data_IF_678822888925
#
_entry.id   IF_678822888925
#
_cell.length_a   1.000
_cell.length_b   1.000
_cell.length_c   1.000
_cell.angle_alpha   90.00
_cell.angle_beta   90.00
_cell.angle_gamma   90.00
#
_symmetry.space_group_name_H-M   'P 1'
#
loop_
_entity.id
_entity.type
_entity.pdbx_description
1 polymer ?
#
# COMPACT_ATOMS: atom_id res chain seq x y z
N UNK A 1 -12.65 -13.23 36.78
CA UNK A 1 -14.19 -13.15 36.11
C UNK A 1 -14.05 -13.81 34.69
N UNK A 2 -15.09 -14.64 33.68
CA UNK A 2 -14.76 -15.57 32.73
C UNK A 2 -14.52 -14.61 31.44
N UNK A 3 -14.09 -15.13 30.77
CA UNK A 3 -14.06 -14.74 29.58
C UNK A 3 -15.16 -14.58 28.74
N UNK A 4 -15.84 -13.64 28.44
CA UNK A 4 -17.00 -12.95 27.83
C UNK A 4 -17.02 -12.82 26.36
N UNK A 5 -17.53 -13.77 25.50
CA UNK A 5 -17.45 -14.02 24.49
C UNK A 5 -17.36 -12.15 22.83
N UNK A 6 -16.38 -12.00 22.72
CA UNK A 6 -16.44 -10.60 21.94
C UNK A 6 -17.41 -10.70 20.99
N UNK A 7 -18.59 -10.16 20.69
CA UNK A 7 -19.16 -9.89 19.28
C UNK A 7 -18.40 -9.34 18.32
N UNK A 8 -18.76 -9.67 17.09
CA UNK A 8 -18.12 -9.18 16.14
C UNK A 8 -18.88 -7.83 15.66
N UNK A 9 -17.86 -6.43 15.58
CA UNK A 9 -18.13 -5.68 15.21
C UNK A 9 -17.66 -4.26 16.48
N UNK A 10 -16.99 -4.58 17.05
CA UNK A 10 -16.47 -3.65 17.83
C UNK A 10 -15.22 -2.99 17.62
N UNK A 11 -14.81 -2.01 16.74
CA UNK A 11 -13.93 -1.12 16.52
C UNK A 11 -12.89 -1.27 17.49
N UNK A 12 -11.91 -1.81 17.53
CA UNK A 12 -10.76 -1.39 18.67
C UNK A 12 -9.22 -0.97 18.00
N UNK A 13 -9.01 -0.07 18.48
CA UNK A 13 -7.45 1.10 18.07
C UNK A 13 -7.42 1.17 19.25
N UNK A 14 -5.51 0.74 20.02
CA UNK A 14 -5.16 0.91 20.64
C UNK A 14 -5.54 0.36 22.84
N UNK A 15 -6.26 -0.77 22.19
CA UNK A 15 -6.66 -1.62 23.70
C UNK A 15 -7.62 -1.26 24.10
N UNK A 16 -8.41 0.02 24.04
CA UNK A 16 -9.72 1.03 24.72
C UNK A 16 -10.85 0.75 23.33
N UNK A 17 -12.05 -0.19 24.31
CA UNK A 17 -13.24 0.02 23.21
C UNK A 17 -13.39 1.42 23.01
N UNK A 18 -13.40 2.11 21.92
CA UNK A 18 -13.85 3.55 21.80
C UNK A 18 -15.21 3.92 21.37
N UNK A 19 -16.20 2.89 20.64
CA UNK A 19 -17.34 3.27 20.72
C UNK A 19 -18.17 1.55 21.11
N UNK A 20 -19.35 1.33 21.09
CA UNK A 20 -20.01 0.06 21.20
C UNK A 20 -20.62 0.04 19.99
N UNK A 21 -21.02 -0.52 19.13
CA UNK A 21 -22.12 -1.00 18.09
C UNK A 21 -23.91 -0.09 18.22
N UNK A 22 -23.85 0.17 19.47
CA UNK A 22 -25.04 0.14 20.11
C UNK A 22 -25.21 2.15 20.05
N UNK A 23 -24.12 2.32 20.25
CA UNK A 23 -24.21 4.02 20.54
C UNK A 23 -23.97 4.82 19.01
N UNK A 24 -23.36 4.32 17.75
CA UNK A 24 -22.79 4.53 16.54
C UNK A 24 -24.41 4.79 15.83
N UNK A 25 -24.93 4.22 15.82
CA UNK A 25 -26.46 4.60 14.48
C UNK A 25 -27.39 5.37 15.66
N UNK A 26 -27.41 6.11 17.04
CA UNK A 26 -28.12 7.28 17.77
C UNK A 26 -27.51 8.56 17.28
N UNK A 27 -26.18 8.54 17.76
CA UNK A 27 -25.28 9.72 17.44
C UNK A 27 -25.39 10.31 15.73
N UNK A 28 -25.21 9.18 15.11
CA UNK A 28 -25.20 9.45 13.74
C UNK A 28 -26.44 10.04 12.21
N UNK A 29 -27.47 9.89 13.50
CA UNK A 29 -29.25 10.52 12.93
C UNK A 29 -28.85 11.64 13.15
N UNK A 30 -28.34 12.59 14.93
CA UNK A 30 -28.68 13.68 15.13
C UNK A 30 -27.82 14.64 14.90
N UNK A 31 -26.30 13.94 14.22
CA UNK A 31 -25.38 14.81 13.63
C UNK A 31 -25.10 15.20 12.42
N UNK A 32 -25.48 14.47 11.29
CA UNK A 32 -25.31 14.74 9.89
C UNK A 32 -23.98 13.79 9.57
N UNK A 33 -23.10 14.47 10.09
CA UNK A 33 -22.04 14.55 9.48
C UNK A 33 -20.81 12.86 10.10
N UNK A 34 -20.03 12.21 9.55
CA UNK A 34 -19.19 11.40 9.73
C UNK A 34 -18.77 11.61 10.95
N UNK A 35 -18.92 11.53 12.37
CA UNK A 35 -18.03 11.45 13.62
C UNK A 35 -16.84 11.09 13.56
N UNK A 36 -16.02 10.57 12.96
CA UNK A 36 -14.63 10.25 12.90
C UNK A 36 -13.94 11.78 12.59
N UNK A 37 -14.25 12.77 11.40
CA UNK A 37 -13.99 14.04 12.06
C UNK A 37 -14.11 15.01 12.33
N UNK A 38 -14.71 14.88 13.28
CA UNK A 38 -15.10 15.79 14.82
C UNK A 38 -14.49 15.48 15.90
N UNK A 39 -14.41 14.02 15.66
CA UNK A 39 -13.78 13.75 17.37
C UNK A 39 -12.71 13.12 17.24
N UNK A 40 -11.93 12.91 16.47
CA UNK A 40 -10.53 12.47 15.72
C UNK A 40 -9.68 13.75 15.38
N UNK A 41 -10.58 14.68 14.27
CA UNK A 41 -9.82 16.13 13.90
C UNK A 41 -9.01 15.63 12.76
N UNK A 42 -8.82 14.11 11.55
CA UNK A 42 -8.14 13.81 10.86
C UNK A 42 -8.62 14.73 9.22
N UNK A 43 -8.48 16.15 9.88
CA UNK A 43 -8.58 16.90 8.57
C UNK A 43 -7.52 17.25 7.76
N UNK A 44 -8.14 17.35 5.99
CA UNK A 44 -7.23 17.21 5.43
C UNK A 44 -6.68 18.75 5.14
N UNK A 45 -5.30 19.16 4.99
CA UNK A 45 -5.09 21.16 4.98
C UNK A 45 -5.48 21.55 3.77
N UNK A 46 -6.49 22.07 3.33
CA UNK A 46 -6.61 22.83 2.10
C UNK A 46 -5.73 23.16 0.74
N UNK A 47 -4.29 23.18 1.43
CA UNK A 47 -2.97 23.47 0.31
C UNK A 47 -2.53 22.06 0.02
N UNK A 48 -2.45 21.25 0.94
CA UNK A 48 -2.69 19.89 0.50
C UNK A 48 -3.65 18.66 -0.13
N UNK A 49 -4.71 19.21 -0.04
CA UNK A 49 -5.53 19.07 -1.04
C UNK A 49 -5.28 19.40 -2.48
N UNK A 50 -5.40 20.80 -2.37
CA UNK A 50 -4.89 21.84 -4.09
C UNK A 50 -3.57 20.61 -4.68
N UNK A 51 -2.62 20.51 -3.49
CA UNK A 51 -1.59 19.92 -4.09
C UNK A 51 -1.69 18.52 -4.93
N UNK A 52 -2.85 17.79 -3.92
CA UNK A 52 -3.54 15.99 -4.45
C UNK A 52 -4.19 16.70 -5.77
N UNK A 53 -4.81 17.17 -5.78
CA UNK A 53 -5.87 17.55 -7.23
C UNK A 53 -5.12 17.47 -8.31
N UNK A 54 -3.49 18.43 -8.12
CA UNK A 54 -3.08 19.01 -9.35
C UNK A 54 -2.09 17.30 -9.93
N UNK A 55 -1.95 16.95 -9.13
CA UNK A 55 -1.77 15.22 -8.85
C UNK A 55 -1.94 14.49 -9.93
N UNK A 56 -3.81 14.68 -9.49
CA UNK A 56 -4.65 13.75 -10.02
C UNK A 56 -4.58 13.63 -11.79
N UNK A 57 -4.79 15.02 -11.82
CA UNK A 57 -4.56 15.19 -13.18
C UNK A 57 -3.94 14.84 -14.46
N UNK A 58 -2.57 14.44 -13.90
CA UNK A 58 -1.41 13.97 -14.63
C UNK A 58 -1.21 11.90 -14.13
N UNK A 59 -2.02 11.50 -13.24
CA UNK A 59 -2.12 10.65 -12.66
C UNK A 59 -2.28 8.86 -13.48
N UNK A 60 -3.52 9.32 -14.61
CA UNK A 60 -3.61 8.36 -15.93
C UNK A 60 -2.35 8.22 -16.65
N UNK A 61 -1.46 9.02 -16.70
CA UNK A 61 0.41 9.00 -17.56
C UNK A 61 0.87 7.91 -16.64
N UNK A 62 1.13 8.31 -15.53
CA UNK A 62 2.11 8.33 -14.64
C UNK A 62 1.44 6.87 -14.33
N UNK A 63 0.79 6.21 -13.86
CA UNK A 63 0.01 5.21 -13.43
C UNK A 63 0.47 3.77 -14.73
N UNK A 64 0.16 4.30 -15.31
CA UNK A 64 0.12 3.66 -16.98
C UNK A 64 1.75 3.61 -17.72
N UNK A 65 2.75 4.12 -17.90
CA UNK A 65 3.91 4.31 -17.48
C UNK A 65 4.56 3.37 -16.06
N UNK A 66 4.52 3.47 -15.22
CA UNK A 66 5.11 2.86 -13.78
C UNK A 66 4.40 1.65 -14.06
N UNK A 67 3.18 0.88 -14.52
CA UNK A 67 2.80 -0.77 -14.56
C UNK A 67 4.25 -1.01 -16.37
N UNK A 68 3.88 -0.67 -17.34
CA UNK A 68 4.88 -0.70 -18.38
C UNK A 68 5.98 -1.27 -17.90
N UNK A 69 6.75 -0.07 -17.11
CA UNK A 69 8.13 -0.17 -16.65
C UNK A 69 8.23 -1.13 -15.50
N UNK A 70 7.13 -1.51 -14.67
CA UNK A 70 6.92 -2.43 -13.58
C UNK A 70 7.19 -3.96 -14.51
N UNK A 71 6.43 -4.33 -15.51
CA UNK A 71 6.42 -5.55 -15.94
C UNK A 71 7.54 -5.57 -16.74
N UNK A 72 8.37 -5.00 -17.71
CA UNK A 72 9.77 -4.83 -18.04
C UNK A 72 10.82 -5.47 -17.47
N UNK A 73 10.68 -4.44 -16.38
CA UNK A 73 11.63 -4.87 -15.12
C UNK A 73 11.60 -6.74 -14.88
N UNK A 74 9.98 -6.78 -14.71
CA UNK A 74 9.99 -8.18 -13.92
C UNK A 74 9.89 -9.37 -14.94
N UNK A 75 10.25 -9.32 -16.18
CA UNK A 75 10.68 -10.14 -17.34
C UNK A 75 11.62 -10.21 -17.83
N UNK A 76 12.56 -8.89 -17.21
CA UNK A 76 14.23 -8.71 -17.06
C UNK A 76 14.75 -9.69 -15.62
N UNK A 77 13.84 -9.58 -14.35
CA UNK A 77 14.07 -10.29 -13.05
C UNK A 77 14.03 -11.88 -13.33
N UNK A 78 13.27 -12.08 -13.93
CA UNK A 78 13.16 -13.48 -14.19
C UNK A 78 14.07 -14.15 -15.57
N UNK A 79 14.63 -13.51 -15.86
CA UNK A 79 15.73 -14.10 -16.52
C UNK A 79 17.40 -13.94 -15.90
N UNK A 80 17.35 -13.70 -14.96
CA UNK A 80 18.24 -13.39 -14.27
C UNK A 80 18.90 -14.30 -13.38
N UNK A 81 20.05 -14.51 -13.56
CA UNK A 81 20.39 -16.25 -12.89
C UNK A 81 20.47 -16.08 -11.34
N UNK A 82 20.84 -14.87 -10.74
CA UNK A 82 20.87 -14.56 -9.12
C UNK A 82 19.77 -14.33 -8.44
N UNK A 83 18.63 -14.05 -9.51
CA UNK A 83 17.13 -14.14 -8.92
C UNK A 83 16.39 -15.64 -8.43
N UNK A 84 16.05 -15.71 -7.44
CA UNK A 84 15.26 -16.87 -7.17
C UNK A 84 13.66 -17.02 -7.44
N UNK A 85 12.99 -16.02 -7.40
CA UNK A 85 11.51 -15.99 -7.72
C UNK A 85 11.08 -14.10 -7.90
N UNK A 86 10.13 -14.26 -8.37
CA UNK A 86 9.57 -12.54 -9.01
C UNK A 86 7.94 -12.90 -8.73
N UNK A 87 7.61 -11.76 -8.01
CA UNK A 87 5.93 -12.17 -7.44
C UNK A 87 5.54 -10.76 -8.46
N UNK A 88 5.07 -10.71 -9.48
CA UNK A 88 4.42 -9.54 -10.21
C UNK A 88 2.85 -10.00 -10.76
N UNK A 89 1.58 -9.42 -10.76
CA UNK A 89 0.61 -10.04 -10.79
C UNK A 89 0.38 -10.50 -12.33
N UNK A 90 1.24 -9.33 -13.23
CA UNK A 90 1.25 -9.46 -14.78
C UNK A 90 1.91 -10.39 -15.52
N UNK A 91 2.53 -11.07 -14.78
CA UNK A 91 3.53 -12.21 -15.19
C UNK A 91 2.44 -13.57 -15.44
N UNK A 92 2.66 -13.81 -16.44
CA UNK A 92 1.26 -15.44 -16.34
C UNK A 92 1.98 -16.65 -15.18
N UNK A 93 3.27 -16.53 -14.75
CA UNK A 93 3.84 -17.43 -13.52
C UNK A 93 3.20 -17.26 -12.27
N UNK A 94 2.43 -15.98 -12.09
CA UNK A 94 2.11 -15.83 -10.97
C UNK A 94 0.77 -16.41 -10.31
N UNK A 95 -0.04 -17.13 -9.39
CA UNK A 95 -0.86 -17.62 -8.95
C UNK A 95 -2.46 -16.29 -9.08
N UNK A 96 -2.28 -15.20 -9.31
CA UNK A 96 -3.43 -14.61 -9.29
C UNK A 96 -3.12 -14.16 -10.68
N UNK A 97 -2.69 -14.26 -11.20
CA UNK A 97 -2.55 -13.44 -12.96
C UNK A 97 -3.84 -13.48 -13.83
N UNK A 98 -5.05 -14.44 -13.43
CA UNK A 98 -6.32 -14.71 -14.14
C UNK A 98 -7.31 -13.67 -13.40
N UNK A 99 -7.00 -13.42 -11.84
CA UNK A 99 -8.14 -12.61 -11.25
C UNK A 99 -7.73 -11.04 -11.44
N UNK A 100 -5.98 -10.91 -11.66
CA UNK A 100 -5.64 -9.45 -12.15
C UNK A 100 -6.02 -9.07 -13.47
N UNK A 101 -6.09 -10.07 -14.42
CA UNK A 101 -6.29 -10.21 -15.79
C UNK A 101 -8.21 -9.44 -15.71
N UNK A 102 -8.66 -10.34 -14.83
CA UNK A 102 -10.48 -9.61 -14.76
C UNK A 102 -10.52 -8.35 -13.94
N UNK A 103 -9.74 -7.98 -13.21
CA UNK A 103 -10.01 -6.63 -12.43
C UNK A 103 -8.68 -5.42 -12.92
N UNK A 104 -7.84 -5.87 -13.34
CA UNK A 104 -7.27 -4.84 -13.58
C UNK A 104 -6.48 -4.45 -15.28
N UNK A 105 -7.22 -3.90 -16.00
CA UNK A 105 -7.59 -3.65 -17.28
C UNK A 105 -6.55 -2.22 -17.80
N UNK A 106 -5.92 -1.94 -16.90
CA UNK A 106 -5.23 -0.24 -17.73
C UNK A 106 -3.56 -0.76 -16.69
N UNK A 107 -3.25 -2.29 -16.20
CA UNK A 107 -1.92 -2.10 -15.59
C UNK A 107 -1.76 -2.62 -14.74
N UNK A 108 -1.07 -3.91 -14.36
CA UNK A 108 -0.69 -4.19 -13.46
C UNK A 108 -0.15 -3.75 -11.82
N UNK A 109 0.27 -2.79 -11.58
CA UNK A 109 0.27 -1.69 -10.60
C UNK A 109 2.16 -1.66 -10.89
N UNK A 110 2.93 -0.95 -10.16
CA UNK A 110 4.27 -0.23 -10.31
C UNK A 110 5.21 -1.10 -9.21
N UNK A 111 4.37 -2.34 -7.99
CA UNK A 111 4.81 -2.31 -7.16
C UNK A 111 5.41 -4.56 -7.76
N UNK A 112 6.29 -4.45 -7.57
CA UNK A 112 6.83 -5.99 -7.45
C UNK A 112 7.95 -7.04 -6.20
N UNK A 113 7.59 -7.75 -6.21
CA UNK A 113 8.60 -8.32 -5.25
C UNK A 113 9.33 -9.23 -5.58
N UNK A 114 11.10 -9.20 -5.33
CA UNK A 114 11.67 -10.50 -5.79
C UNK A 114 12.98 -11.08 -4.91
N UNK A 115 13.18 -12.15 -4.56
CA UNK A 115 14.06 -12.67 -3.64
C UNK A 115 15.04 -12.91 -4.78
N UNK A 116 16.13 -12.43 -4.26
CA UNK A 116 17.87 -12.80 -4.49
C UNK A 116 18.11 -13.75 -3.49
N UNK A 117 19.47 -14.88 -5.20
CA UNK A 117 19.97 -15.91 -3.91
C UNK A 117 21.00 -15.13 -3.52
N UNK A 118 21.14 -16.25 -2.14
CA UNK A 118 21.85 -15.24 -0.82
C UNK A 118 21.47 -14.59 -0.01
N UNK A 119 20.36 -14.71 0.06
CA UNK A 119 18.67 -14.31 1.41
C UNK A 119 19.16 -13.05 1.60
N UNK A 120 18.91 -12.47 3.06
CA UNK A 120 18.89 -11.40 3.95
C UNK A 120 20.13 -10.45 3.77
N UNK A 121 21.38 -10.91 3.46
CA UNK A 121 22.72 -10.60 3.69
C UNK A 121 22.78 -10.01 2.39
N UNK A 122 22.80 -10.65 1.24
CA UNK A 122 23.15 -9.65 -0.09
C UNK A 122 21.75 -9.18 -0.48
N UNK A 123 20.57 -9.12 -0.06
CA UNK A 123 19.62 -8.15 -0.39
C UNK A 123 19.94 -6.79 0.55
N UNK A 124 20.87 -6.79 1.84
CA UNK A 124 21.08 -5.47 2.69
C UNK A 124 22.26 -5.02 2.11
N UNK A 125 23.09 -5.62 1.01
CA UNK A 125 24.37 -5.53 0.36
C UNK A 125 24.04 -4.54 -0.78
N UNK A 126 23.05 -5.43 -1.49
CA UNK A 126 22.52 -4.69 -2.85
C UNK A 126 21.70 -3.38 -2.88
N UNK A 127 20.57 -3.02 -1.76
CA UNK A 127 20.08 -2.07 -1.60
C UNK A 127 21.02 -0.74 -1.46
N UNK A 128 21.77 -0.56 -0.48
CA UNK A 128 22.20 0.76 -0.89
C UNK A 128 23.80 1.19 -2.15
N UNK A 129 23.74 -0.14 -2.81
CA UNK A 129 24.83 -0.44 -4.02
C UNK A 129 24.03 0.69 -5.40
N UNK A 130 22.52 1.24 -4.94
CA UNK A 130 21.85 1.35 -6.34
C UNK A 130 21.65 2.86 -5.91
N UNK A 131 22.48 3.65 -6.56
CA UNK A 131 22.38 4.86 -6.39
C UNK A 131 21.46 5.52 -6.36
N UNK A 132 20.61 5.26 -7.11
CA UNK A 132 18.98 5.86 -7.65
C UNK A 132 18.00 5.56 -6.34
N UNK A 133 18.38 4.73 -5.10
CA UNK A 133 17.68 4.64 -3.98
C UNK A 133 18.21 5.02 -3.06
N UNK A 134 19.43 5.61 -2.91
CA UNK A 134 20.40 6.28 -1.89
C UNK A 134 19.72 7.54 -1.56
N UNK A 135 18.32 7.88 -2.23
CA UNK A 135 18.16 9.50 -2.21
C UNK A 135 16.95 9.23 -0.64
N UNK A 136 16.53 8.08 0.05
CA UNK A 136 15.67 7.50 1.28
C UNK A 136 16.42 7.21 2.56
N UNK A 137 18.07 7.39 2.05
CA UNK A 137 18.78 7.32 3.69
C UNK A 137 18.91 8.60 4.37
N UNK A 138 18.14 8.68 5.27
CA UNK A 138 17.99 9.51 6.34
C UNK A 138 19.47 9.84 6.74
N UNK A 139 19.59 10.73 6.34
CA UNK A 139 21.00 11.62 6.58
C UNK A 139 20.91 11.20 8.58
N UNK A 140 22.35 10.55 9.36
CA UNK A 140 22.04 10.51 10.12
C UNK A 140 22.60 12.21 10.97
N UNK A 141 21.58 13.09 11.38
CA UNK A 141 22.03 14.18 12.14
C UNK A 141 22.93 13.75 13.20
N UNK A 142 24.38 14.42 13.17
CA UNK A 142 25.49 14.12 14.66
C UNK A 142 24.58 14.61 15.88
#
# INVERSE_FOLDING_TARGET
MPAGRIPAGDCFLGGNVIKSRLLTPKIRKISGRPLPLRDIGTALSPFNAFLFLQGLETLHLRVQRHSGNALAVARFLETHPAVTWVNYPGLPNHPSHATAKKYLKNGYGAILAFGIKGGKEAGRKRVPATPWLLIMRWRPLN
#
